data_IF_485574712582
#
_entry.id   IF_485574712582
#
_cell.length_a   1.000
_cell.length_b   1.000
_cell.length_c   1.000
_cell.angle_alpha   90.00
_cell.angle_beta   90.00
_cell.angle_gamma   90.00
#
_symmetry.space_group_name_H-M   'P 1'
#
loop_
_entity.id
_entity.type
_entity.pdbx_description
1 polymer ?
#
# COMPACT_ATOMS: atom_id res chain seq x y z
N UNK A 1 36.26 21.26 26.74
CA UNK A 1 35.25 19.42 26.58
C UNK A 1 33.85 19.64 26.41
N UNK A 2 32.95 20.64 27.23
CA UNK A 2 31.68 20.58 26.85
C UNK A 2 31.29 21.01 25.41
N UNK A 3 31.61 22.31 24.81
CA UNK A 3 31.61 22.77 23.81
C UNK A 3 31.65 22.30 22.03
N UNK A 4 32.48 21.37 22.03
CA UNK A 4 32.88 20.31 21.40
C UNK A 4 31.72 19.68 21.04
N UNK A 5 30.99 19.29 22.49
CA UNK A 5 29.97 18.12 22.44
C UNK A 5 28.94 18.82 22.02
N UNK A 6 28.63 19.75 22.13
CA UNK A 6 27.47 20.51 22.05
C UNK A 6 27.26 20.60 20.55
N UNK A 7 28.51 21.04 19.55
CA UNK A 7 29.03 21.50 18.19
C UNK A 7 28.56 20.43 17.41
N UNK A 8 28.90 19.31 18.30
CA UNK A 8 28.70 17.98 17.20
C UNK A 8 27.64 17.57 17.81
N UNK A 9 26.84 17.67 18.57
CA UNK A 9 24.91 17.40 18.77
C UNK A 9 24.29 18.50 17.80
N UNK A 10 24.64 19.41 17.77
CA UNK A 10 24.10 20.39 16.86
C UNK A 10 23.91 20.20 15.02
N UNK A 11 25.32 19.39 15.09
CA UNK A 11 25.33 18.86 13.32
C UNK A 11 25.07 17.99 13.61
N UNK A 12 25.02 16.51 14.38
CA UNK A 12 24.36 15.51 13.75
C UNK A 12 22.60 15.81 13.98
N UNK A 13 22.19 16.46 14.92
CA UNK A 13 20.59 16.96 14.57
C UNK A 13 20.58 18.25 13.36
N UNK A 14 21.42 18.67 12.78
CA UNK A 14 20.87 19.07 11.39
C UNK A 14 21.26 18.13 10.26
N UNK A 15 21.84 16.72 10.73
CA UNK A 15 21.82 15.63 9.52
C UNK A 15 20.45 15.45 9.63
N UNK A 16 20.27 14.49 10.68
CA UNK A 16 19.01 13.97 11.26
C UNK A 16 17.85 14.93 10.47
N UNK A 17 17.44 16.28 10.13
CA UNK A 17 16.85 17.33 10.28
C UNK A 17 16.73 17.32 8.03
N UNK A 18 17.87 16.25 7.62
CA UNK A 18 17.50 16.68 5.78
C UNK A 18 16.66 15.42 5.63
N UNK A 19 15.47 15.74 5.01
CA UNK A 19 14.44 15.18 4.12
C UNK A 19 14.78 14.41 3.54
N UNK A 20 14.76 13.39 3.86
CA UNK A 20 15.92 12.36 2.47
C UNK A 20 14.59 12.09 1.59
N UNK A 21 14.88 12.56 0.05
CA UNK A 21 14.21 12.48 -1.18
C UNK A 21 14.72 10.95 -1.68
N UNK A 22 14.95 10.15 -0.60
CA UNK A 22 15.53 8.70 -0.56
C UNK A 22 14.53 7.29 -0.77
N UNK A 23 14.46 7.06 -1.74
CA UNK A 23 13.25 5.77 -1.50
C UNK A 23 14.17 4.49 -1.12
N UNK A 24 13.63 3.55 0.05
CA UNK A 24 14.26 2.90 0.40
C UNK A 24 13.95 1.00 -0.16
N UNK A 25 12.86 1.26 -0.94
CA UNK A 25 12.53 0.16 -1.34
C UNK A 25 13.51 0.08 -3.26
N UNK A 26 13.27 -1.29 -3.59
CA UNK A 26 13.56 -1.25 -4.77
C UNK A 26 13.08 -0.65 -6.09
N UNK A 27 13.48 0.01 -7.10
CA UNK A 27 12.34 0.38 -8.02
C UNK A 27 11.57 1.55 -7.58
N UNK A 28 11.88 1.67 -6.84
CA UNK A 28 11.24 3.34 -6.03
C UNK A 28 11.98 4.40 -6.81
N UNK A 29 10.85 5.77 -7.19
CA UNK A 29 11.71 7.01 -7.15
C UNK A 29 11.05 7.99 -6.29
N UNK A 30 11.96 8.63 -5.88
CA UNK A 30 11.29 10.34 -5.00
C UNK A 30 10.64 10.64 -6.24
N UNK A 31 9.06 11.47 -6.11
CA UNK A 31 8.59 12.60 -6.64
C UNK A 31 8.29 13.36 -6.08
N UNK A 32 7.89 14.75 -6.69
CA UNK A 32 7.55 15.75 -6.07
C UNK A 32 5.84 15.98 -6.60
N UNK A 33 5.50 15.57 -7.73
CA UNK A 33 4.31 15.14 -8.10
C UNK A 33 4.07 13.85 -8.73
N UNK A 34 3.92 12.76 -7.82
CA UNK A 34 3.23 11.49 -8.28
C UNK A 34 1.84 11.19 -8.22
N UNK A 35 0.97 10.05 -9.08
CA UNK A 35 -0.44 10.34 -9.44
C UNK A 35 -0.60 9.49 -7.64
N UNK A 36 -1.90 10.37 -6.95
CA UNK A 36 -2.72 9.63 -5.82
C UNK A 36 -2.78 8.33 -5.55
N UNK A 37 -3.53 8.26 -7.27
CA UNK A 37 -3.92 6.72 -7.22
C UNK A 37 -3.48 5.81 -8.23
N UNK A 38 -2.00 4.78 -7.21
CA UNK A 38 -0.52 4.54 -7.83
C UNK A 38 -1.24 2.86 -8.63
N UNK A 39 -0.92 2.54 -10.15
CA UNK A 39 -1.03 1.60 -10.30
C UNK A 39 -0.56 -0.01 -9.41
N UNK A 40 -1.49 -0.75 -9.08
CA UNK A 40 -1.20 -2.30 -8.16
C UNK A 40 -1.44 -3.42 -8.86
N UNK A 41 -1.38 -4.50 -8.75
CA UNK A 41 -1.95 -5.77 -9.55
C UNK A 41 -3.29 -6.05 -9.06
N UNK A 42 -3.52 -4.94 -8.26
CA UNK A 42 -4.92 -5.05 -7.76
C UNK A 42 -5.75 -4.29 -9.13
N UNK A 43 -5.15 -3.05 -8.96
CA UNK A 43 -5.89 -1.68 -9.30
C UNK A 43 -5.53 -2.20 -11.07
N UNK A 44 -4.75 -2.24 -11.57
CA UNK A 44 -4.30 -2.37 -12.91
C UNK A 44 -4.61 -3.17 -13.69
N UNK A 45 -6.18 -4.05 -13.66
CA UNK A 45 -6.61 -4.54 -14.02
C UNK A 45 -8.18 -4.11 -13.78
N UNK A 46 -8.38 -2.74 -12.83
CA UNK A 46 -9.77 -2.39 -12.87
C UNK A 46 -9.49 -0.87 -13.23
N UNK A 47 -8.29 -0.59 -13.90
CA UNK A 47 -7.98 0.64 -14.57
C UNK A 47 -9.20 0.97 -15.90
N UNK A 48 -10.20 1.71 -15.90
CA UNK A 48 -11.14 1.88 -17.11
C UNK A 48 -12.26 0.84 -16.73
N UNK A 49 -12.65 0.50 -15.17
CA UNK A 49 -13.51 -0.07 -14.82
C UNK A 49 -14.48 0.86 -13.77
N UNK A 50 -15.76 1.15 -13.49
CA UNK A 50 -16.21 2.00 -12.36
C UNK A 50 -16.13 1.36 -11.03
N UNK A 51 -14.90 0.57 -10.84
CA UNK A 51 -14.63 -0.08 -9.70
C UNK A 51 -13.44 0.31 -9.06
N UNK A 52 -12.80 1.13 -9.38
CA UNK A 52 -11.55 1.77 -8.89
C UNK A 52 -12.02 2.93 -8.42
N UNK A 53 -12.19 3.00 -7.26
CA UNK A 53 -12.58 4.78 -6.24
C UNK A 53 -10.60 5.52 -7.02
N UNK A 54 -10.60 5.53 -7.82
CA UNK A 54 -9.27 6.42 -8.17
C UNK A 54 -10.05 7.79 -8.84
N UNK A 55 -10.13 9.29 -8.29
CA UNK A 55 -10.29 10.14 -8.99
C UNK A 55 -9.75 10.55 -9.99
N UNK A 56 -10.76 11.26 -11.13
CA UNK A 56 -10.71 11.41 -12.44
C UNK A 56 -9.92 12.72 -12.60
N UNK A 57 -9.57 13.28 -11.65
CA UNK A 57 -8.46 14.28 -11.57
C UNK A 57 -7.57 14.04 -11.26
N UNK A 58 -6.24 14.52 -11.79
CA UNK A 58 -4.65 14.57 -11.20
C UNK A 58 -4.32 15.12 -10.31
N UNK A 59 -4.20 14.38 -9.08
CA UNK A 59 -4.04 14.72 -8.12
C UNK A 59 -1.84 14.46 -7.74
N UNK A 60 -1.62 15.70 -7.40
CA UNK A 60 -0.21 15.72 -7.15
C UNK A 60 0.31 15.07 -5.60
N UNK A 61 0.73 13.62 -5.29
CA UNK A 61 1.50 13.69 -4.05
C UNK A 61 2.30 13.50 -3.88
N UNK A 62 3.60 14.24 -3.13
CA UNK A 62 4.62 14.05 -2.99
C UNK A 62 5.29 12.82 -1.86
N UNK A 63 6.48 11.71 -2.71
CA UNK A 63 6.99 11.06 -2.16
C UNK A 63 7.23 9.84 -3.11
N UNK A 64 7.21 8.53 -2.83
CA UNK A 64 8.16 7.34 -3.64
C UNK A 64 7.00 6.77 -4.23
N UNK A 65 7.34 6.66 -5.46
CA UNK A 65 6.18 5.92 -6.44
C UNK A 65 7.09 4.54 -7.15
N UNK A 66 6.28 3.91 -7.49
CA UNK A 66 7.24 2.68 -8.28
C UNK A 66 7.65 3.88 -9.76
N UNK A 67 9.19 3.43 -10.57
CA UNK A 67 9.89 4.03 -11.31
C UNK A 67 9.31 3.06 -12.75
N UNK A 68 8.93 4.28 -13.41
CA UNK A 68 8.09 3.59 -15.10
C UNK A 68 8.49 2.43 -15.22
N UNK A 69 7.05 1.43 -15.88
CA UNK A 69 7.39 0.10 -16.02
C UNK A 69 7.11 -1.22 -14.77
N UNK A 70 7.52 -0.29 -13.59
CA UNK A 70 7.07 -1.19 -12.08
C UNK A 70 5.95 -0.38 -11.53
N UNK A 71 5.03 -2.06 -10.98
CA UNK A 71 3.99 -1.23 -10.06
C UNK A 71 3.86 -1.58 -8.87
N UNK A 72 2.91 -0.94 -7.78
CA UNK A 72 3.33 -1.41 -6.57
C UNK A 72 2.25 -2.77 -6.38
N UNK A 73 3.17 -4.15 -5.41
CA UNK A 73 2.66 -5.25 -5.19
C UNK A 73 1.79 -4.56 -3.69
N UNK A 74 0.62 -4.78 -3.81
CA UNK A 74 -0.13 -4.37 -2.30
C UNK A 74 0.07 -5.51 -1.07
N UNK A 75 0.56 -6.48 -1.49
CA UNK A 75 1.17 -7.31 -0.18
C UNK A 75 2.51 -7.08 0.12
N UNK A 76 3.66 -7.48 -0.80
CA UNK A 76 5.07 -7.52 -0.08
C UNK A 76 5.49 -5.85 -0.60
N UNK A 77 4.27 -4.77 -1.04
CA UNK A 77 4.61 -3.15 -0.97
C UNK A 77 5.96 -2.49 -1.87
N UNK A 78 6.44 -4.02 -2.34
CA UNK A 78 7.70 -3.74 -3.64
C UNK A 78 6.73 -3.62 -4.92
N UNK A 79 8.17 -2.50 -5.68
CA UNK A 79 7.59 -2.30 -6.84
C UNK A 79 8.17 -3.27 -7.53
N UNK A 80 7.23 -4.30 -8.67
CA UNK A 80 7.79 -5.48 -9.77
C UNK A 80 6.94 -5.04 -10.80
N UNK A 81 7.42 -6.04 -11.91
CA UNK A 81 6.96 -6.00 -13.26
C UNK A 81 5.34 -6.29 -13.34
N UNK A 82 4.40 -5.83 -13.68
CA UNK A 82 3.37 -5.92 -14.02
C UNK A 82 3.20 -7.90 -14.45
N UNK A 83 4.00 -7.91 -15.37
CA UNK A 83 3.90 -9.65 -15.87
C UNK A 83 4.15 -10.83 -14.36
N UNK A 84 4.74 -9.98 -13.49
CA UNK A 84 5.01 -10.66 -11.94
C UNK A 84 3.46 -10.43 -11.17
N UNK A 85 2.53 -10.07 -11.35
CA UNK A 85 1.97 -9.85 -10.75
C UNK A 85 0.69 -10.97 -10.66
N UNK A 86 0.67 -12.08 -9.30
CA UNK A 86 -0.26 -12.55 -8.84
C UNK A 86 -1.52 -12.91 -10.12
N UNK A 87 -1.33 -14.36 -11.06
CA UNK A 87 -2.56 -14.49 -11.60
C UNK A 87 -3.60 -14.79 -11.40
N UNK A 88 -4.84 -14.92 -11.50
CA UNK A 88 -5.98 -14.92 -10.69
C UNK A 88 -6.19 -16.74 -10.96
N UNK A 89 -5.56 -17.19 -11.62
CA UNK A 89 -5.54 -18.94 -12.18
C UNK A 89 -4.73 -19.94 -11.12
N UNK A 90 -3.71 -19.33 -10.26
CA UNK A 90 -3.60 -19.92 -9.25
C UNK A 90 -2.68 -19.41 -8.17
N UNK A 91 -3.46 -20.15 -7.33
CA UNK A 91 -2.59 -19.98 -5.52
C UNK A 91 -1.54 -20.78 -5.64
N UNK A 92 -0.92 -21.11 -4.15
CA UNK A 92 -0.16 -22.38 -4.28
C UNK A 92 -1.27 -23.27 -3.33
N UNK A 93 -0.73 -24.45 -3.30
CA UNK A 93 -1.50 -25.24 -2.41
C UNK A 93 -1.83 -24.51 -1.16
N UNK A 94 -2.77 -24.74 -0.42
CA UNK A 94 -3.48 -24.51 0.55
C UNK A 94 -4.02 -23.16 0.58
N UNK A 95 -3.79 -22.36 -0.51
CA UNK A 95 -4.19 -20.70 -0.81
C UNK A 95 -5.19 -20.85 -1.75
N UNK A 96 -6.48 -19.92 -1.69
CA UNK A 96 -7.48 -19.55 -2.52
C UNK A 96 -7.34 -17.90 -3.01
N UNK A 97 -8.06 -18.10 -4.25
CA UNK A 97 -7.62 -16.52 -4.61
C UNK A 97 -9.06 -15.72 -4.33
N UNK A 98 -8.33 -14.94 -3.27
CA UNK A 98 -9.76 -13.77 -2.69
C UNK A 98 -9.83 -12.78 -3.75
N UNK A 99 -11.26 -11.85 -3.44
CA UNK A 99 -11.73 -11.00 -4.32
C UNK A 99 -10.60 -9.89 -4.54
N UNK A 100 -9.20 -9.21 -3.49
CA UNK A 100 -8.49 -8.46 -4.18
C UNK A 100 -7.16 -8.83 -5.23
N UNK A 101 -7.46 -10.04 -5.50
CA UNK A 101 -6.47 -10.97 -6.27
C UNK A 101 -5.27 -11.64 -5.37
N UNK A 102 -5.51 -11.62 -4.13
CA UNK A 102 -4.28 -12.33 -3.31
C UNK A 102 -4.58 -13.65 -3.01
N UNK A 103 -3.62 -14.59 -2.84
CA UNK A 103 -3.55 -15.93 -2.21
C UNK A 103 -4.05 -16.26 -0.97
N UNK A 104 -4.82 -16.47 -0.34
CA UNK A 104 -5.13 -16.40 1.26
C UNK A 104 -5.48 -17.91 1.80
N UNK A 105 -4.50 -17.87 3.18
CA UNK A 105 -4.81 -18.99 3.38
C UNK A 105 -5.86 -19.37 4.36
N UNK A 106 -6.48 -20.33 4.95
CA UNK A 106 -7.64 -21.27 5.74
C UNK A 106 -7.21 -20.74 6.68
N UNK A 107 -7.07 -20.00 8.09
CA UNK A 107 -7.09 -20.36 9.54
C UNK A 107 -8.43 -20.59 10.06
N UNK A 108 -8.18 -21.89 10.73
CA UNK A 108 -8.96 -22.66 11.81
C UNK A 108 -8.99 -21.63 13.14
N UNK A 109 -9.80 -20.95 13.42
CA UNK A 109 -10.14 -20.00 14.67
C UNK A 109 -10.45 -21.15 15.81
N UNK A 110 -9.28 -20.93 16.78
CA UNK A 110 -9.52 -21.54 18.24
C UNK A 110 -11.42 -21.51 18.69
N UNK A 111 -11.61 -20.30 18.65
CA UNK A 111 -12.48 -19.72 18.93
C UNK A 111 -14.45 -20.25 18.83
N UNK A 112 -14.38 -20.28 17.69
CA UNK A 112 -15.43 -20.59 17.68
C UNK A 112 -15.82 -22.62 17.05
N UNK A 113 -14.42 -23.02 16.57
CA UNK A 113 -14.70 -23.53 15.39
C UNK A 113 -14.71 -23.68 13.74
N UNK A 114 -15.08 -22.02 13.93
CA UNK A 114 -15.04 -21.84 12.43
C UNK A 114 -14.03 -21.58 11.71
N UNK A 115 -14.63 -21.65 10.49
CA UNK A 115 -13.01 -21.18 9.32
C UNK A 115 -13.26 -19.50 8.83
N UNK A 116 -12.45 -19.23 9.51
CA UNK A 116 -12.65 -17.96 9.07
C UNK A 116 -11.00 -18.25 7.83
N UNK A 117 -11.16 -16.72 7.33
CA UNK A 117 -10.48 -16.40 5.89
C UNK A 117 -9.75 -15.22 6.75
N UNK A 118 -8.27 -15.54 7.13
CA UNK A 118 -7.38 -14.00 7.61
C UNK A 118 -7.12 -13.18 6.30
N UNK A 119 -8.18 -12.42 5.74
CA UNK A 119 -7.90 -10.62 5.70
C UNK A 119 -9.24 -10.02 5.75
N UNK A 120 -9.20 -9.41 6.55
CA UNK A 120 -10.61 -8.46 7.15
C UNK A 120 -11.13 -9.36 8.31
N UNK A 121 -10.47 -9.18 9.99
CA UNK A 121 -11.19 -8.42 10.84
C UNK A 121 -11.29 -7.30 10.34
N UNK A 122 -13.07 -7.06 10.32
CA UNK A 122 -13.18 -5.94 10.34
C UNK A 122 -13.34 -4.81 9.22
N UNK A 123 -14.31 -5.26 8.17
CA UNK A 123 -14.83 -4.81 7.38
C UNK A 123 -16.08 -3.93 8.26
N UNK A 124 -16.10 -2.58 8.70
CA UNK A 124 -17.42 -1.96 9.01
C UNK A 124 -18.46 -2.55 8.32
N UNK A 125 -19.54 -3.09 8.91
CA UNK A 125 -20.85 -3.33 8.06
C UNK A 125 -21.45 -2.11 7.91
N UNK A 126 -21.27 -1.45 6.86
CA UNK A 126 -22.29 -0.64 5.97
C UNK A 126 -23.73 -0.71 6.87
N UNK A 127 -24.16 -0.63 8.27
CA UNK A 127 -25.41 -0.66 8.29
C UNK A 127 -26.09 0.41 9.49
N UNK A 128 -25.03 1.48 9.61
CA UNK A 128 -25.10 2.32 10.74
C UNK A 128 -24.10 3.86 10.26
N UNK A 129 -24.64 4.25 9.19
CA UNK A 129 -25.01 6.04 8.80
C UNK A 129 -26.40 6.41 9.55
N UNK A 130 -26.29 6.93 10.92
CA UNK A 130 -27.39 7.95 11.13
C UNK A 130 -27.46 8.85 10.14
N UNK A 131 -28.02 9.35 9.36
CA UNK A 131 -28.40 10.49 8.44
C UNK A 131 -28.76 11.48 9.69
N UNK A 132 -27.41 12.51 9.58
CA UNK A 132 -27.82 14.12 10.17
C UNK A 132 -26.37 14.29 10.21
N UNK A 133 -25.98 15.59 9.46
CA UNK A 133 -25.78 16.77 10.09
C UNK A 133 -25.15 17.47 8.66
N UNK A 134 -26.72 18.37 7.97
CA UNK A 134 -26.60 19.14 7.28
C UNK A 134 -26.06 20.86 7.97
N UNK A 135 -24.81 21.55 8.45
CA UNK A 135 -24.65 22.38 8.45
C UNK A 135 -24.26 23.24 7.12
#
# INVERSE_FOLDING_TARGET
MQAQYIFTVILINKIFAYRTSICLRKHEEFSLCGWKCPATCVNLRLLGTNKVNCPSVWECRVGCQCSAGFIRDEYTKNCILVQDCPDKTSCPPEEVMGFNLQCITRKRTTITNDIHWEYYDEMPTYENVPETLTG
#
